data_IF_209695325252
#
_entry.id   IF_209695325252
#
_cell.length_a   1.000
_cell.length_b   1.000
_cell.length_c   1.000
_cell.angle_alpha   90.00
_cell.angle_beta   90.00
_cell.angle_gamma   90.00
#
_symmetry.space_group_name_H-M   'P 1'
#
loop_
_entity.id
_entity.type
_entity.pdbx_description
1 polymer ?
#
# COMPACT_ATOMS: atom_id res chain seq x y z
N UNK A 1 -35.75 26.67 -40.72
CA UNK A 1 -36.41 25.23 -40.87
C UNK A 1 -35.09 24.89 -39.94
N UNK A 2 -35.96 24.40 -38.45
CA UNK A 2 -35.81 23.46 -37.58
C UNK A 2 -33.44 23.48 -37.57
N UNK A 3 -32.40 23.54 -36.54
CA UNK A 3 -32.70 23.26 -35.27
C UNK A 3 -32.60 22.20 -35.08
N UNK A 4 -31.37 22.09 -34.51
CA UNK A 4 -30.07 20.91 -33.99
C UNK A 4 -29.53 21.68 -32.40
N UNK A 5 -30.22 21.21 -31.45
CA UNK A 5 -29.42 21.65 -29.95
C UNK A 5 -28.15 21.64 -29.48
N UNK A 6 -27.82 22.32 -29.03
CA UNK A 6 -26.15 22.23 -28.50
C UNK A 6 -26.51 21.48 -27.45
N UNK A 7 -26.21 19.81 -27.17
CA UNK A 7 -26.48 19.46 -25.97
C UNK A 7 -25.04 19.46 -25.09
N UNK A 8 -25.41 20.29 -24.05
CA UNK A 8 -24.46 20.53 -23.08
C UNK A 8 -23.98 19.40 -22.16
N UNK A 9 -22.95 19.14 -22.72
CA UNK A 9 -21.80 17.95 -22.04
C UNK A 9 -21.38 19.06 -20.62
N UNK A 10 -22.16 18.34 -19.43
CA UNK A 10 -20.92 19.49 -18.21
C UNK A 10 -19.76 18.60 -18.01
N UNK A 11 -18.83 19.52 -17.94
CA UNK A 11 -17.44 18.96 -17.24
C UNK A 11 -17.37 18.58 -16.25
N UNK A 12 -17.03 16.84 -16.50
CA UNK A 12 -16.90 16.34 -15.25
C UNK A 12 -15.60 17.05 -14.15
N UNK A 13 -15.60 17.54 -13.20
CA UNK A 13 -15.32 18.70 -11.90
C UNK A 13 -14.31 17.32 -11.72
N UNK A 14 -12.83 17.17 -11.91
CA UNK A 14 -12.12 16.78 -11.59
C UNK A 14 -11.79 16.93 -9.91
N UNK A 15 -12.34 16.47 -9.26
CA UNK A 15 -11.84 16.87 -8.01
C UNK A 15 -10.59 16.79 -7.58
N UNK A 16 -9.47 17.22 -7.03
CA UNK A 16 -8.42 16.89 -6.93
C UNK A 16 -8.33 16.71 -5.26
N UNK A 17 -7.63 15.43 -4.85
CA UNK A 17 -7.75 15.67 -3.77
C UNK A 17 -6.50 16.71 -2.86
N UNK A 18 -7.41 17.24 -2.67
CA UNK A 18 -6.14 18.90 -1.37
C UNK A 18 -6.89 18.63 -0.13
N UNK A 19 -5.74 18.48 0.95
CA UNK A 19 -5.29 18.73 1.84
C UNK A 19 -6.87 18.72 3.01
N UNK A 20 -7.74 19.72 2.79
CA UNK A 20 -8.37 20.48 3.51
C UNK A 20 -9.88 19.45 3.34
N UNK A 21 -9.76 18.75 2.28
CA UNK A 21 -11.22 17.46 1.91
C UNK A 21 -11.45 16.56 3.08
N UNK A 22 -10.40 16.20 3.62
CA UNK A 22 -10.67 15.15 4.21
C UNK A 22 -10.89 15.60 6.19
N UNK A 23 -10.26 16.91 6.32
CA UNK A 23 -10.60 17.65 7.45
C UNK A 23 -12.47 17.90 7.33
N UNK A 24 -12.50 18.75 6.63
CA UNK A 24 -14.29 19.37 6.15
C UNK A 24 -14.76 18.06 6.30
N UNK A 25 -14.84 17.07 5.54
CA UNK A 25 -15.86 15.78 5.11
C UNK A 25 -15.88 15.39 6.16
N UNK A 26 -15.59 15.52 7.40
CA UNK A 26 -15.90 15.12 8.59
C UNK A 26 -16.26 16.31 9.35
N UNK A 27 -16.00 17.48 9.43
CA UNK A 27 -16.26 18.40 10.40
C UNK A 27 -17.57 19.11 10.03
N UNK A 28 -18.14 19.26 8.36
CA UNK A 28 -19.44 19.80 7.63
C UNK A 28 -20.74 18.52 8.14
N UNK A 29 -20.49 16.86 8.92
CA UNK A 29 -21.48 16.97 9.14
C UNK A 29 -22.70 17.50 10.27
N UNK A 30 -22.93 18.77 9.33
CA UNK A 30 -24.31 19.44 10.76
C UNK A 30 -25.27 18.87 10.56
N UNK A 31 -26.44 18.61 11.71
CA UNK A 31 -27.00 18.08 12.10
C UNK A 31 -28.24 18.09 11.37
N UNK A 32 -28.49 17.42 10.45
CA UNK A 32 -29.70 17.23 9.42
C UNK A 32 -29.77 17.29 7.66
N UNK A 33 -28.13 17.18 7.72
CA UNK A 33 -28.12 17.48 6.10
C UNK A 33 -27.91 15.91 5.60
N UNK A 34 -28.94 15.59 4.36
CA UNK A 34 -28.41 14.20 3.85
C UNK A 34 -27.06 14.57 3.02
N UNK A 35 -25.82 14.75 3.46
CA UNK A 35 -24.49 14.54 2.65
C UNK A 35 -24.83 13.23 1.72
N UNK A 36 -25.16 12.88 0.51
CA UNK A 36 -25.67 11.58 -0.40
C UNK A 36 -24.68 10.57 -0.38
N UNK A 37 -24.93 9.69 -1.18
CA UNK A 37 -24.13 8.02 -0.92
C UNK A 37 -23.01 8.51 -2.25
N UNK A 38 -22.15 9.50 -2.34
CA UNK A 38 -21.20 10.21 -2.82
C UNK A 38 -19.75 9.92 -2.73
N UNK A 39 -19.41 10.30 -1.61
CA UNK A 39 -18.44 10.19 -0.62
C UNK A 39 -17.74 8.60 -0.43
N UNK A 40 -19.00 7.84 -0.14
CA UNK A 40 -18.52 6.17 -0.25
C UNK A 40 -17.82 5.45 -0.99
N UNK A 41 -18.79 5.63 -1.96
CA UNK A 41 -18.95 5.56 -3.20
C UNK A 41 -17.47 6.31 -4.45
N UNK A 42 -16.93 6.79 -4.22
CA UNK A 42 -15.80 7.48 -4.46
C UNK A 42 -14.54 7.11 -4.60
N UNK A 43 -14.73 6.79 -3.08
CA UNK A 43 -13.31 5.93 -2.48
C UNK A 43 -13.28 4.48 -2.85
N UNK A 44 -14.29 3.95 -2.70
CA UNK A 44 -14.29 2.55 -3.51
C UNK A 44 -14.09 2.59 -4.96
N UNK A 45 -14.47 3.41 -5.82
CA UNK A 45 -14.26 3.60 -7.36
C UNK A 45 -12.61 3.41 -7.06
N UNK A 46 -11.73 4.69 -6.76
CA UNK A 46 -10.23 4.83 -6.38
C UNK A 46 -9.55 3.96 -5.63
N UNK A 47 -9.97 2.84 -4.75
CA UNK A 47 -9.39 1.18 -4.26
C UNK A 47 -9.67 0.20 -5.74
N UNK A 48 -10.34 -0.19 -5.85
CA UNK A 48 -10.55 -0.59 -6.91
C UNK A 48 -10.13 -0.58 -7.83
N UNK A 49 -9.92 1.28 -8.26
CA UNK A 49 -8.95 0.95 -9.83
C UNK A 49 -7.27 0.87 -9.77
N UNK A 50 -6.94 0.80 -8.04
CA UNK A 50 -5.53 0.26 -8.16
C UNK A 50 -4.80 -1.09 -8.17
N UNK A 51 -6.32 -1.64 -7.52
CA UNK A 51 -6.15 -3.16 -7.72
C UNK A 51 -5.63 -3.87 -9.41
N UNK A 52 -6.06 -2.92 -10.45
CA UNK A 52 -5.69 -3.54 -11.44
C UNK A 52 -4.38 -3.44 -12.04
N UNK A 53 -3.79 -2.40 -11.44
CA UNK A 53 -2.12 -2.11 -12.09
C UNK A 53 -1.22 -3.03 -11.62
N UNK A 54 -1.47 -3.79 -10.47
CA UNK A 54 -0.93 -5.03 -10.03
C UNK A 54 -1.10 -6.66 -10.83
N UNK A 55 -2.41 -6.16 -11.31
CA UNK A 55 -2.65 -7.65 -12.24
C UNK A 55 -2.14 -7.39 -13.64
N UNK A 56 -1.11 -6.15 -14.24
CA UNK A 56 -0.76 -5.96 -15.00
C UNK A 56 0.99 -6.45 -14.91
N UNK A 57 1.51 -6.98 -14.01
CA UNK A 57 2.84 -6.86 -13.70
C UNK A 57 3.20 -8.61 -13.82
N UNK A 58 2.16 -9.40 -13.59
CA UNK A 58 3.12 -10.52 -14.67
C UNK A 58 3.05 -10.40 -16.53
N UNK A 59 2.79 -9.70 -16.92
CA UNK A 59 2.56 -9.25 -18.25
C UNK A 59 3.44 -8.79 -19.19
N UNK A 60 4.47 -7.61 -18.02
CA UNK A 60 5.55 -7.29 -18.09
C UNK A 60 6.79 -7.36 -17.89
N UNK A 61 6.97 -8.41 -17.05
CA UNK A 61 8.14 -8.76 -15.73
C UNK A 61 8.61 -9.77 -15.84
N UNK A 62 9.42 -10.31 -16.14
CA UNK A 62 9.66 -12.29 -16.36
C UNK A 62 10.41 -12.33 -15.19
N UNK A 63 9.70 -13.27 -14.02
CA UNK A 63 9.92 -13.39 -12.75
C UNK A 63 11.49 -14.01 -12.62
N UNK A 64 12.32 -14.71 -13.41
CA UNK A 64 13.60 -15.15 -13.07
C UNK A 64 14.34 -13.75 -13.21
N UNK A 65 13.99 -12.73 -14.45
CA UNK A 65 14.98 -11.54 -14.55
C UNK A 65 14.45 -10.49 -13.11
N UNK A 66 13.55 -10.72 -12.84
CA UNK A 66 13.18 -10.24 -11.40
C UNK A 66 14.05 -10.26 -10.30
N UNK A 67 13.71 -11.79 -10.17
CA UNK A 67 14.41 -12.61 -9.11
C UNK A 67 15.85 -12.24 -9.44
N UNK A 68 16.84 -13.04 -10.23
CA UNK A 68 18.48 -12.63 -10.03
C UNK A 68 18.94 -11.77 -10.70
N UNK A 69 18.45 -10.94 -11.11
CA UNK A 69 18.61 -9.41 -11.90
C UNK A 69 18.39 -7.90 -10.89
N UNK A 70 17.30 -7.62 -11.29
CA UNK A 70 16.25 -6.45 -10.35
C UNK A 70 16.21 -6.56 -9.14
N UNK A 71 16.36 -7.38 -8.27
CA UNK A 71 16.04 -7.63 -6.76
C UNK A 71 17.29 -7.33 -6.30
N UNK A 72 18.37 -7.70 -6.66
CA UNK A 72 19.86 -7.22 -6.54
C UNK A 72 20.00 -5.89 -6.46
N UNK A 73 19.84 -5.36 -7.06
CA UNK A 73 19.88 -3.45 -7.16
C UNK A 73 18.97 -2.84 -6.45
N UNK A 74 17.45 -3.23 -6.15
CA UNK A 74 16.36 -3.13 -5.43
C UNK A 74 17.04 -3.25 -3.91
N UNK A 75 17.74 -4.29 -3.14
CA UNK A 75 18.16 -4.42 -2.10
C UNK A 75 19.22 -3.39 -1.52
N UNK A 76 18.30 -2.77 -0.08
CA UNK A 76 19.88 -2.33 0.55
C UNK A 76 20.48 -2.64 1.59
N UNK A 77 21.36 -2.02 2.06
CA UNK A 77 22.05 -2.08 3.18
C UNK A 77 21.85 -1.97 4.43
N UNK A 78 20.45 -1.91 5.23
CA UNK A 78 19.95 -1.88 6.40
C UNK A 78 19.55 -3.50 6.30
N UNK A 79 20.08 -4.66 7.57
CA UNK A 79 19.15 -5.87 7.66
C UNK A 79 19.69 -6.55 6.70
N UNK A 80 20.89 -6.42 5.76
CA UNK A 80 21.35 -6.76 4.59
C UNK A 80 22.50 -8.24 5.08
N UNK A 81 22.35 -8.95 5.26
CA UNK A 81 23.47 -9.81 5.25
C UNK A 81 24.93 -10.07 4.55
N UNK A 82 24.50 -9.52 3.44
CA UNK A 82 25.82 -9.27 2.42
C UNK A 82 26.87 -8.08 3.16
N UNK A 83 26.11 -7.24 3.50
CA UNK A 83 26.83 -5.09 3.53
C UNK A 83 25.99 -5.75 5.68
N UNK A 84 26.71 -6.08 6.68
CA UNK A 84 25.98 -6.47 7.69
C UNK A 84 26.27 -5.14 8.26
N UNK A 85 27.50 -4.44 8.50
CA UNK A 85 27.85 -2.92 8.47
C UNK A 85 27.25 -2.01 8.25
N UNK A 86 26.88 -1.97 6.86
CA UNK A 86 26.00 -1.01 5.75
C UNK A 86 27.01 -0.52 5.26
N UNK A 87 26.82 0.97 4.55
CA UNK A 87 28.02 1.43 3.01
C UNK A 87 28.30 2.19 3.80
N UNK A 88 29.80 2.92 3.48
CA UNK A 88 30.22 4.09 3.56
C UNK A 88 29.85 4.85 2.53
N UNK A 89 29.66 5.90 2.90
CA UNK A 89 29.49 7.29 2.38
C UNK A 89 30.56 7.89 2.50
N UNK A 90 31.61 7.52 1.20
CA UNK A 90 32.65 8.79 1.36
C UNK A 90 32.44 10.16 1.11
N UNK A 91 33.29 10.87 2.09
CA UNK A 91 32.98 12.73 2.04
C UNK A 91 31.32 12.96 2.77
N UNK A 92 31.13 12.24 3.01
CA UNK A 92 30.02 12.45 3.56
C UNK A 92 29.67 11.90 5.12
N UNK A 93 30.07 10.53 5.58
CA UNK A 93 29.79 9.78 6.58
C UNK A 93 31.31 8.84 6.82
N UNK A 94 31.90 8.88 7.85
CA UNK A 94 33.08 8.54 8.47
C UNK A 94 32.92 6.64 8.66
N UNK A 95 31.65 6.53 9.32
CA UNK A 95 30.63 5.47 10.25
C UNK A 95 29.91 4.87 9.19
N UNK A 96 29.50 3.54 8.89
CA UNK A 96 28.87 2.50 7.46
C UNK A 96 27.28 3.37 7.98
N UNK A 97 26.50 3.59 6.89
CA UNK A 97 24.88 3.76 7.34
C UNK A 97 24.27 3.00 6.69
N UNK A 98 23.35 2.58 7.18
CA UNK A 98 22.25 1.60 7.08
C UNK A 98 20.62 2.55 6.39
N UNK A 99 20.51 2.10 5.14
CA UNK A 99 19.24 2.55 4.52
C UNK A 99 18.94 0.78 4.24
N UNK A 100 17.40 0.71 3.76
CA UNK A 100 16.63 -0.17 3.60
C UNK A 100 16.47 0.01 2.11
N UNK A 101 15.86 -1.14 1.40
CA UNK A 101 16.01 -1.41 -0.13
C UNK A 101 14.73 -0.75 -0.71
N UNK A 102 14.80 -0.66 -1.78
CA UNK A 102 13.22 -0.20 -2.08
C UNK A 102 12.21 -0.88 -1.91
N UNK A 103 11.20 -1.66 -1.39
CA UNK A 103 9.53 -1.60 -1.38
C UNK A 103 8.53 -1.24 -1.68
N UNK A 104 7.71 -1.94 -1.92
CA UNK A 104 6.11 -1.98 -1.86
C UNK A 104 5.51 -0.64 -0.61
N UNK A 105 6.60 -1.06 0.46
CA UNK A 105 5.90 -0.55 1.95
C UNK A 105 6.40 0.81 2.02
N UNK A 106 7.01 1.28 1.01
CA UNK A 106 7.65 2.89 1.05
C UNK A 106 6.22 3.59 -0.05
N UNK A 107 5.53 2.95 -0.07
CA UNK A 107 4.10 3.44 -0.58
C UNK A 107 3.40 4.49 -0.19
N UNK A 108 2.85 5.84 -0.19
CA UNK A 108 2.27 6.54 0.79
C UNK A 108 0.93 6.59 0.41
N UNK A 109 0.26 5.91 -0.80
CA UNK A 109 -0.77 5.65 -0.79
C UNK A 109 -1.48 4.30 0.11
N UNK A 110 -0.63 3.11 0.39
CA UNK A 110 -1.48 2.40 1.33
C UNK A 110 -1.17 2.43 2.51
N UNK A 111 -0.37 3.40 2.80
CA UNK A 111 0.23 3.99 4.06
C UNK A 111 -1.74 4.62 4.84
N UNK A 112 -1.86 5.66 3.19
CA UNK A 112 -2.99 6.62 3.82
C UNK A 112 -4.21 6.03 3.79
N UNK A 113 -4.49 5.03 3.17
CA UNK A 113 -5.35 3.94 3.30
C UNK A 113 -5.56 3.03 4.80
N UNK A 114 -4.26 2.95 5.01
CA UNK A 114 -4.42 2.10 6.26
C UNK A 114 -4.80 3.31 7.11
N UNK A 115 -4.51 4.16 7.80
CA UNK A 115 -5.09 5.65 8.70
C UNK A 115 -6.07 5.70 8.34
N UNK A 116 -6.60 6.43 7.00
CA UNK A 116 -8.15 6.76 6.81
C UNK A 116 -9.30 5.44 7.03
N UNK A 117 -8.95 4.26 7.07
CA UNK A 117 -9.30 3.34 7.43
C UNK A 117 -9.98 2.52 8.67
N UNK A 118 -8.76 3.31 9.75
CA UNK A 118 -8.39 2.99 10.97
C UNK A 118 -7.55 1.63 11.06
N UNK A 119 -6.99 0.96 10.04
CA UNK A 119 -6.00 -0.11 10.12
C UNK A 119 -4.53 -0.38 11.24
N UNK A 120 -4.90 -1.20 12.18
CA UNK A 120 -4.32 -1.21 13.04
C UNK A 120 -3.01 -2.68 12.76
N UNK A 121 -2.16 -2.30 12.04
CA UNK A 121 -0.95 -3.27 12.18
C UNK A 121 -0.33 -4.34 13.59
N UNK A 122 -0.32 -5.38 13.88
CA UNK A 122 0.71 -5.97 14.60
C UNK A 122 2.04 -4.98 14.96
N UNK A 123 2.59 -4.81 16.21
CA UNK A 123 3.98 -4.25 16.52
C UNK A 123 4.57 -4.06 15.76
N UNK A 124 5.44 -5.28 15.23
CA UNK A 124 6.88 -5.80 14.45
C UNK A 124 6.25 -5.66 12.65
N UNK A 125 4.91 -5.59 12.25
CA UNK A 125 4.99 -5.18 10.96
C UNK A 125 4.64 -3.77 11.04
N UNK A 126 4.02 -2.32 11.96
CA UNK A 126 3.28 -1.56 12.43
C UNK A 126 5.01 -0.59 12.37
N UNK A 127 6.10 -0.96 13.37
CA UNK A 127 7.36 -0.92 13.50
C UNK A 127 8.11 -1.04 11.92
N UNK A 128 7.92 -1.76 10.97
CA UNK A 128 8.43 -1.82 9.58
C UNK A 128 7.91 -0.59 9.03
N UNK A 129 6.81 -0.73 8.76
CA UNK A 129 5.74 0.66 8.09
C UNK A 129 6.14 2.06 8.47
N UNK A 130 6.27 1.95 9.89
CA UNK A 130 6.52 3.42 10.16
C UNK A 130 8.06 3.98 9.83
N UNK A 131 8.58 2.85 9.78
CA UNK A 131 10.22 3.04 9.41
C UNK A 131 10.29 3.30 8.05
N UNK A 132 9.62 3.14 6.86
CA UNK A 132 9.18 3.21 5.49
C UNK A 132 8.79 5.10 5.44
N UNK A 133 7.81 5.21 6.34
CA UNK A 133 7.68 6.72 6.18
C UNK A 133 8.74 7.82 6.02
N UNK A 134 10.10 7.47 6.46
CA UNK A 134 11.31 7.85 6.31
C UNK A 134 11.69 7.99 5.16
N UNK A 135 11.04 7.19 3.84
CA UNK A 135 11.87 6.90 2.50
C UNK A 135 10.85 7.84 1.64
N UNK A 136 9.84 8.13 2.38
CA UNK A 136 8.52 8.68 1.34
C UNK A 136 8.65 10.50 1.12
N UNK A 137 8.65 11.16 0.60
CA UNK A 137 8.51 12.87 0.64
C UNK A 137 7.95 12.87 1.12
N UNK A 138 8.83 14.40 2.10
CA UNK A 138 8.37 15.25 3.28
C UNK A 138 6.46 15.63 3.26
N UNK A 139 6.28 15.93 2.14
CA UNK A 139 5.08 16.66 2.17
C UNK A 139 3.70 14.74 2.35
N UNK A 140 3.89 13.80 1.30
CA UNK A 140 3.53 12.54 1.93
C UNK A 140 3.68 12.10 3.05
N UNK A 141 4.87 12.12 3.70
CA UNK A 141 4.61 11.77 5.23
C UNK A 141 3.56 12.75 6.01
N UNK A 142 3.61 13.73 5.85
CA UNK A 142 3.01 14.73 6.31
C UNK A 142 1.46 14.32 5.95
N UNK A 143 0.93 14.58 5.20
CA UNK A 143 -0.26 13.86 4.66
C UNK A 143 -0.56 12.79 5.45
N UNK A 144 0.26 11.78 5.59
CA UNK A 144 -0.26 10.55 6.04
C UNK A 144 -0.67 10.89 8.12
N UNK A 145 0.36 11.33 8.57
CA UNK A 145 0.40 11.86 9.84
C UNK A 145 -1.12 12.98 9.92
N UNK A 146 -1.24 13.76 9.00
CA UNK A 146 -2.86 14.29 9.35
C UNK A 146 -3.38 12.98 9.62
N UNK A 147 -4.22 12.40 8.25
CA UNK A 147 -5.02 11.47 8.71
C UNK A 147 -4.72 10.36 9.73
N UNK A 148 -3.73 10.83 10.23
CA UNK A 148 -3.99 9.64 11.10
C UNK A 148 -4.45 10.70 12.53
N UNK A 149 -4.56 11.93 12.88
CA UNK A 149 -4.76 12.95 13.64
C UNK A 149 -5.86 13.58 13.34
N UNK A 150 -6.90 12.76 12.43
CA UNK A 150 -8.24 13.87 12.02
C UNK A 150 -8.99 12.42 12.93
N UNK A 151 -10.09 12.89 13.10
CA UNK A 151 -10.74 12.22 13.65
C UNK A 151 -11.32 10.62 13.05
N UNK A 152 -11.58 9.75 13.81
CA UNK A 152 -11.98 8.55 13.02
C UNK A 152 -13.00 8.26 12.30
N UNK A 153 -12.72 7.63 11.45
CA UNK A 153 -13.70 7.44 10.57
C UNK A 153 -14.36 6.33 10.67
N UNK A 154 -13.69 5.47 11.31
CA UNK A 154 -14.15 4.19 11.84
C UNK A 154 -15.35 4.24 13.02
N UNK A 155 -14.82 5.08 14.03
CA UNK A 155 -15.58 5.29 15.10
C UNK A 155 -17.06 6.40 14.38
N UNK A 156 -17.12 7.34 13.85
CA UNK A 156 -17.64 7.92 12.63
C UNK A 156 -19.15 7.01 12.25
N UNK A 157 -18.65 5.89 11.51
CA UNK A 157 -19.26 4.92 11.22
C UNK A 157 -20.17 3.93 11.57
N UNK A 158 -19.29 3.59 12.83
CA UNK A 158 -20.17 2.85 13.98
C UNK A 158 -21.21 3.58 14.84
N UNK A 159 -20.92 4.71 14.94
CA UNK A 159 -21.78 6.04 15.48
C UNK A 159 -23.07 6.14 14.54
N UNK A 160 -22.53 6.20 13.17
CA UNK A 160 -24.12 6.86 12.36
C UNK A 160 -25.18 6.19 12.50
N UNK A 161 -25.16 4.97 12.63
CA UNK A 161 -26.49 3.93 12.40
C UNK A 161 -26.75 3.56 10.97
N UNK A 162 -26.02 4.47 9.89
CA UNK A 162 -26.29 4.52 8.62
C UNK A 162 -25.77 2.68 7.80
N UNK A 163 -26.41 2.00 7.66
CA UNK A 163 -26.04 0.71 7.15
C UNK A 163 -25.16 0.87 5.59
N UNK A 164 -25.70 1.79 4.75
CA UNK A 164 -25.36 2.13 3.64
C UNK A 164 -23.57 2.52 3.80
N UNK A 165 -23.38 2.94 4.77
CA UNK A 165 -22.07 3.35 4.72
C UNK A 165 -20.92 2.55 5.44
N UNK A 166 -21.74 1.56 6.56
CA UNK A 166 -20.99 0.42 6.69
C UNK A 166 -21.00 -0.41 5.75
N UNK A 167 -22.01 -0.70 5.11
CA UNK A 167 -21.25 -1.73 3.50
C UNK A 167 -20.31 -0.95 2.61
N UNK A 168 -20.73 0.19 2.30
CA UNK A 168 -19.05 0.77 2.23
C UNK A 168 -17.77 0.80 2.41
N UNK A 169 -18.00 0.96 3.40
CA UNK A 169 -16.32 0.98 4.78
C UNK A 169 -16.21 -0.54 4.57
N UNK A 170 -16.90 -1.16 4.59
CA UNK A 170 -16.40 -2.45 4.76
C UNK A 170 -15.57 -2.99 3.28
N UNK A 171 -16.82 -2.96 2.14
CA UNK A 171 -16.14 -2.84 0.96
C UNK A 171 -15.05 -1.86 0.35
N UNK A 172 -14.32 -1.29 0.76
CA UNK A 172 -13.43 -0.38 0.94
C UNK A 172 -12.06 -1.54 1.70
N UNK A 173 -12.48 -1.98 2.54
CA UNK A 173 -11.53 -3.27 3.75
C UNK A 173 -11.53 -4.40 2.69
N UNK A 174 -12.50 -4.97 1.93
CA UNK A 174 -12.46 -6.32 1.15
C UNK A 174 -11.63 -5.98 0.13
N UNK A 175 -11.69 -4.67 -0.86
CA UNK A 175 -10.94 -4.52 -1.88
C UNK A 175 -9.41 -4.17 -1.58
N UNK A 176 -8.93 -3.48 -0.20
CA UNK A 176 -7.29 -3.60 0.38
C UNK A 176 -7.25 -5.01 0.54
N UNK A 177 -8.19 -6.08 1.12
CA UNK A 177 -7.40 -7.14 1.53
C UNK A 177 -7.41 -8.00 0.33
N UNK A 178 -7.87 -8.22 -1.19
CA UNK A 178 -7.80 -8.30 -1.90
C UNK A 178 -6.77 -8.22 -2.42
N UNK A 179 -6.30 -6.66 -2.98
CA UNK A 179 -5.03 -6.36 -3.09
C UNK A 179 -4.08 -6.87 -2.63
N UNK A 180 -4.07 -7.04 -1.21
CA UNK A 180 -2.91 -7.47 -0.07
C UNK A 180 -2.86 -8.93 -0.33
N UNK A 181 -3.84 -10.17 -0.97
CA UNK A 181 -4.12 -11.29 -1.41
C UNK A 181 -3.19 -11.37 -2.95
N UNK A 182 -3.59 -10.75 -3.45
CA UNK A 182 -2.86 -10.22 -5.15
C UNK A 182 -1.38 -10.57 -4.82
N UNK A 183 -0.83 -8.93 -4.33
CA UNK A 183 0.42 -9.01 -3.95
C UNK A 183 1.12 -9.94 -3.35
N UNK A 184 0.78 -10.80 -2.26
CA UNK A 184 1.08 -12.31 -1.65
C UNK A 184 1.20 -13.33 -2.80
N UNK A 185 0.43 -13.27 -3.66
CA UNK A 185 0.55 -14.56 -5.30
C UNK A 185 1.75 -13.74 -6.14
N UNK A 186 1.83 -12.75 -6.42
CA UNK A 186 2.83 -12.06 -7.25
C UNK A 186 4.37 -12.14 -6.63
N UNK A 187 4.26 -11.84 -4.87
CA UNK A 187 5.30 -12.45 -4.27
C UNK A 187 5.74 -13.66 -4.22
N UNK A 188 4.38 -14.12 -3.78
CA UNK A 188 5.29 -15.78 -4.23
C UNK A 188 5.95 -16.24 -5.52
N UNK A 189 5.20 -15.94 -6.83
CA UNK A 189 5.88 -16.22 -7.49
C UNK A 189 7.34 -15.67 -8.52
N UNK A 190 7.32 -14.52 -7.85
CA UNK A 190 8.51 -13.42 -7.98
C UNK A 190 9.51 -13.67 -7.33
N UNK A 191 9.40 -14.37 -6.15
CA UNK A 191 10.45 -14.60 -4.60
C UNK A 191 10.51 -16.00 -4.31
N UNK A 192 9.70 -16.79 -4.42
CA UNK A 192 9.56 -18.22 -3.85
C UNK A 192 9.62 -19.29 -4.43
N UNK A 193 9.09 -19.17 -5.34
CA UNK A 193 8.90 -20.11 -6.75
C UNK A 193 10.35 -19.86 -7.86
N UNK A 194 10.49 -18.60 -7.99
CA UNK A 194 11.69 -17.95 -8.98
C UNK A 194 12.47 -18.40 -7.84
N UNK A 195 13.29 -18.50 -6.49
CA UNK A 195 14.16 -18.50 -5.44
C UNK A 195 14.43 -20.50 -6.05
N UNK A 196 13.16 -21.28 -5.69
CA UNK A 196 13.14 -22.78 -5.85
C UNK A 196 13.76 -23.42 -7.56
N UNK A 197 13.51 -22.63 -8.43
CA UNK A 197 13.41 -22.36 -9.85
C UNK A 197 15.04 -22.69 -9.66
N UNK A 198 16.00 -21.07 -9.48
CA UNK A 198 17.06 -20.87 -9.47
C UNK A 198 18.00 -21.91 -8.79
N UNK A 199 17.07 -22.31 -7.63
CA UNK A 199 18.58 -23.39 -7.13
C UNK A 199 18.19 -25.08 -7.75
N UNK A 200 17.55 -25.14 -8.17
CA UNK A 200 16.84 -26.48 -8.92
C UNK A 200 17.54 -26.87 -10.21
N UNK A 201 17.95 -25.60 -11.31
CA UNK A 201 18.20 -25.29 -12.64
C UNK A 201 19.68 -25.47 -12.54
N UNK A 202 20.25 -24.88 -11.66
CA UNK A 202 21.57 -24.23 -12.28
C UNK A 202 21.55 -23.35 -13.31
N UNK A 203 20.43 -22.02 -12.61
CA UNK A 203 20.91 -21.14 -14.21
C UNK A 203 22.26 -20.62 -14.67
N UNK A 204 23.31 -21.63 -15.32
CA UNK A 204 24.20 -21.23 -15.11
C UNK A 204 24.65 -19.96 -16.15
N UNK A 205 23.92 -19.09 -16.45
CA UNK A 205 23.89 -17.77 -17.24
C UNK A 205 23.50 -16.47 -16.73
N UNK A 206 22.75 -16.94 -15.58
CA UNK A 206 22.92 -15.51 -14.64
C UNK A 206 23.46 -15.53 -13.10
N UNK A 207 24.11 -14.43 -12.53
CA UNK A 207 24.70 -13.92 -11.73
C UNK A 207 24.08 -14.90 -10.34
N UNK A 208 22.85 -15.02 -10.68
CA UNK A 208 22.03 -15.10 -9.25
C UNK A 208 22.20 -14.38 -8.12
N UNK A 209 21.06 -14.07 -7.13
CA UNK A 209 20.95 -13.68 -6.08
C UNK A 209 22.67 -14.35 -5.07
N UNK A 210 23.21 -13.42 -3.73
CA UNK A 210 24.14 -14.21 -3.11
C UNK A 210 22.80 -14.83 -2.14
N UNK A 211 23.49 -16.04 -1.54
CA UNK A 211 22.81 -16.81 -0.92
C UNK A 211 22.24 -16.03 0.75
N UNK A 212 22.96 -14.85 1.13
CA UNK A 212 22.36 -14.03 1.88
C UNK A 212 21.11 -13.07 1.37
N UNK A 213 20.68 -13.12 0.30
CA UNK A 213 19.23 -12.47 -0.01
C UNK A 213 18.31 -13.48 -0.17
N UNK A 214 18.55 -14.70 0.22
CA UNK A 214 17.55 -15.94 -0.94
C UNK A 214 16.23 -15.88 0.07
N UNK A 215 16.00 -15.67 1.11
CA UNK A 215 15.16 -15.39 2.17
C UNK A 215 14.33 -14.27 3.24
N UNK A 216 14.86 -12.84 2.60
CA UNK A 216 14.63 -11.58 2.55
C UNK A 216 13.75 -10.61 1.77
N UNK A 217 13.07 -10.17 2.18
CA UNK A 217 12.82 -8.63 0.71
C UNK A 217 14.07 -7.90 0.73
N UNK A 218 13.46 -7.21 -0.53
CA UNK A 218 14.58 -5.95 -0.70
C UNK A 218 14.35 -4.97 0.69
N UNK A 219 13.70 -5.10 1.01
CA UNK A 219 13.33 -4.32 2.37
C UNK A 219 13.77 -4.69 3.91
N UNK A 220 14.56 -5.93 3.70
CA UNK A 220 14.96 -6.72 4.83
C UNK A 220 13.93 -7.47 5.63
N UNK A 221 13.10 -7.80 5.40
CA UNK A 221 11.85 -8.19 5.74
C UNK A 221 11.38 -10.14 5.31
N UNK A 222 10.88 -10.96 6.41
CA UNK A 222 10.17 -11.98 6.07
C UNK A 222 9.19 -12.12 5.79
N UNK A 223 9.20 -11.67 4.07
CA UNK A 223 8.22 -11.37 3.40
C UNK A 223 7.03 -11.68 3.41
N UNK A 224 6.59 -12.68 3.21
CA UNK A 224 5.45 -13.81 3.10
C UNK A 224 4.60 -13.63 4.48
N UNK A 225 5.44 -13.66 5.85
CA UNK A 225 4.90 -13.47 7.02
C UNK A 225 4.84 -11.99 7.65
N UNK A 226 5.00 -10.75 6.82
CA UNK A 226 4.73 -9.78 6.91
C UNK A 226 3.60 -9.39 6.29
N UNK A 227 3.75 -9.75 4.97
CA UNK A 227 2.25 -9.81 3.94
C UNK A 227 1.28 -10.53 4.28
N UNK A 228 1.04 -11.62 4.71
CA UNK A 228 -0.06 -12.31 5.54
C UNK A 228 -0.26 -11.47 6.55
N UNK A 229 0.25 -11.26 7.84
CA UNK A 229 -0.19 -10.22 8.90
C UNK A 229 -1.07 -9.04 8.57
N UNK A 230 -0.04 -8.35 7.15
CA UNK A 230 -1.05 -6.82 6.94
C UNK A 230 -2.65 -7.16 6.05
N UNK A 231 -2.34 -8.27 5.45
CA UNK A 231 -3.57 -8.84 5.14
C UNK A 231 -4.65 -9.24 6.01
N UNK A 232 -4.60 -9.98 6.98
CA UNK A 232 -4.77 -10.32 8.15
C UNK A 232 -5.58 -9.30 9.34
N UNK A 233 -4.74 -8.07 9.49
CA UNK A 233 -5.07 -7.08 9.88
C UNK A 233 -5.89 -6.40 9.54
N UNK A 234 -5.85 -5.84 7.81
CA UNK A 234 -7.01 -5.46 6.98
C UNK A 234 -8.57 -6.14 7.60
N UNK A 235 -8.47 -7.15 7.02
CA UNK A 235 -9.59 -8.41 7.72
C UNK A 235 -10.40 -8.00 9.20
N UNK A 236 -9.34 -8.31 9.66
CA UNK A 236 -10.08 -8.33 11.58
C UNK A 236 -10.57 -6.68 11.63
N UNK A 237 -10.29 -6.10 10.42
CA UNK A 237 -10.77 -4.37 11.06
C UNK A 237 -12.22 -4.31 10.10
N UNK A 238 -13.22 -5.16 9.55
CA UNK A 238 -13.90 -5.38 9.39
C UNK A 238 -15.20 -5.24 10.03
N UNK A 239 -16.11 -4.56 10.34
CA UNK A 239 -17.10 -3.93 10.99
C UNK A 239 -18.64 -5.02 10.78
N UNK A 240 -19.12 -5.90 11.92
CA UNK A 240 -20.26 -6.22 11.61
C UNK A 240 -21.53 -5.26 12.09
N UNK A 241 -22.54 -5.93 11.49
CA UNK A 241 -24.02 -5.01 12.18
C UNK A 241 -23.80 -5.55 13.36
N UNK A 242 -24.25 -4.49 14.23
CA UNK A 242 -24.40 -5.17 15.70
C UNK A 242 -26.06 -5.26 15.35
N UNK A 243 -26.60 -6.60 16.15
CA UNK A 243 -27.67 -7.18 15.90
C UNK A 243 -29.02 -6.77 16.64
#
# INVERSE_FOLDING_TARGET
MRGATEENIPSASCCYFHSGLCADQIEDAAPGEQQGPCTCNQLFSFACSKVHILIAFPDYVDPDIFYAVIRIFLSGWKDNPAMPMGLIYEGISKEPLKYSGGSAAQSSVLHAFDEFLGIHHSEESADFLYRMRDYMPPSHKAFIEEIHSAPSLRDFILSSGHGHCLTAYNQCLEALAELRSYHITVVTRYLVTAAAIARSRRLDHLPGPPQALEDRGTGGTAVLSFLKNVRDKTLETTLHPSG
#
